data_IF_691806129773
#
_entry.id   IF_691806129773
#
_cell.length_a   1.000
_cell.length_b   1.000
_cell.length_c   1.000
_cell.angle_alpha   90.00
_cell.angle_beta   90.00
_cell.angle_gamma   90.00
#
_symmetry.space_group_name_H-M   'P 1'
#
loop_
_entity.id
_entity.type
_entity.pdbx_description
1 polymer ?
#
# COMPACT_ATOMS: atom_id res chain seq x y z
N UNK A 1 22.81 15.87 -1.75
CA UNK A 1 21.75 16.08 -2.44
C UNK A 1 20.87 16.12 -3.39
N UNK A 2 20.31 15.05 -3.62
CA UNK A 2 19.58 14.64 -4.74
C UNK A 2 18.55 15.35 -4.98
N UNK A 3 18.79 15.75 -5.88
CA UNK A 3 18.24 16.38 -7.08
C UNK A 3 16.52 16.31 -6.60
N UNK A 4 15.77 16.52 -5.94
CA UNK A 4 14.34 16.72 -5.38
C UNK A 4 13.89 16.71 -6.99
N UNK A 5 13.20 16.02 -7.77
CA UNK A 5 12.19 15.97 -9.37
C UNK A 5 11.45 16.57 -8.49
N UNK A 6 11.01 17.96 -8.71
CA UNK A 6 10.11 18.96 -8.26
C UNK A 6 9.04 18.48 -9.01
N UNK A 7 8.27 17.05 -9.14
CA UNK A 7 7.25 16.56 -9.91
C UNK A 7 6.23 16.37 -8.81
N UNK A 8 5.61 17.72 -9.03
CA UNK A 8 4.06 17.12 -8.21
C UNK A 8 3.51 16.15 -8.02
N UNK A 9 3.01 15.11 -6.97
CA UNK A 9 2.60 14.07 -6.77
C UNK A 9 1.87 13.61 -7.70
N UNK A 10 0.88 14.58 -7.73
CA UNK A 10 -0.21 14.15 -8.40
C UNK A 10 -0.11 14.28 -10.11
N UNK A 11 0.88 14.31 -10.78
CA UNK A 11 1.60 14.14 -12.13
C UNK A 11 2.45 13.20 -11.81
N UNK A 12 3.32 12.67 -11.10
CA UNK A 12 3.92 11.46 -10.35
C UNK A 12 2.69 10.26 -11.12
N UNK A 13 1.56 10.58 -9.97
CA UNK A 13 0.40 9.26 -10.06
C UNK A 13 -0.37 9.22 -10.91
N UNK A 14 -0.78 10.55 -11.67
CA UNK A 14 -1.13 10.40 -12.87
C UNK A 14 -0.30 9.51 -14.10
N UNK A 15 0.55 9.62 -14.06
CA UNK A 15 2.14 9.37 -14.77
C UNK A 15 1.87 7.38 -14.96
N UNK A 16 1.90 6.94 -13.43
CA UNK A 16 1.67 6.22 -13.11
C UNK A 16 0.43 4.97 -13.58
N UNK A 17 -0.48 5.68 -12.94
CA UNK A 17 -2.06 4.97 -13.35
C UNK A 17 -2.14 4.89 -15.17
N UNK A 18 -1.56 5.89 -15.78
CA UNK A 18 -1.66 5.98 -17.36
C UNK A 18 -0.70 4.72 -17.75
N UNK A 19 0.31 4.90 -17.45
CA UNK A 19 1.21 3.58 -17.98
C UNK A 19 0.67 2.47 -17.54
N UNK A 20 0.04 2.00 -16.32
CA UNK A 20 -0.36 1.22 -15.96
C UNK A 20 -1.48 0.62 -16.75
N UNK A 21 -2.60 1.65 -16.39
CA UNK A 21 -3.59 1.31 -17.57
C UNK A 21 -3.17 0.92 -18.66
N UNK A 22 -2.12 1.67 -19.68
CA UNK A 22 -2.06 1.41 -21.02
C UNK A 22 -1.90 -0.24 -21.23
N UNK A 23 -0.53 -0.08 -20.10
CA UNK A 23 0.01 -1.60 -19.75
C UNK A 23 -1.05 -3.16 -20.05
N UNK A 24 -1.29 -2.94 -18.57
CA UNK A 24 -3.01 -4.02 -18.34
C UNK A 24 -3.60 -3.89 -19.07
N UNK A 25 -4.06 -3.13 -20.57
CA UNK A 25 -5.43 -3.02 -21.51
C UNK A 25 -4.87 -3.88 -22.51
N UNK A 26 -3.12 -3.96 -23.23
CA UNK A 26 -2.81 -4.35 -24.21
C UNK A 26 -2.24 -6.01 -23.29
N UNK A 27 -2.26 -6.51 -22.37
CA UNK A 27 -2.33 -7.82 -21.89
C UNK A 27 -3.69 -8.48 -21.42
N UNK A 28 -4.63 -7.96 -21.48
CA UNK A 28 -6.25 -8.13 -21.32
C UNK A 28 -6.22 -8.33 -22.51
N UNK A 29 -6.13 -7.69 -23.52
CA UNK A 29 -5.88 -8.03 -25.12
C UNK A 29 -5.50 -9.40 -25.79
N UNK A 30 -4.62 -9.44 -24.92
CA UNK A 30 -3.50 -11.04 -25.17
C UNK A 30 -4.18 -11.74 -24.87
N UNK A 31 -4.25 -11.98 -23.56
CA UNK A 31 -4.75 -13.16 -22.79
C UNK A 31 -5.94 -13.14 -22.71
N UNK A 32 -7.08 -12.34 -22.70
CA UNK A 32 -8.38 -12.37 -23.03
C UNK A 32 -8.73 -11.93 -24.56
N UNK A 33 -8.91 -13.14 -25.52
CA UNK A 33 -9.33 -12.50 -26.66
C UNK A 33 -11.24 -11.84 -27.43
N UNK A 34 -11.67 -12.22 -26.35
CA UNK A 34 -12.96 -12.24 -26.04
C UNK A 34 -13.36 -11.21 -24.95
N UNK A 35 -12.66 -11.04 -24.40
CA UNK A 35 -12.72 -9.75 -23.04
C UNK A 35 -13.93 -8.76 -23.51
N UNK A 36 -13.37 -7.85 -24.95
CA UNK A 36 -14.28 -6.59 -25.09
C UNK A 36 -15.98 -6.92 -25.25
N UNK A 37 -15.97 -8.18 -25.66
CA UNK A 37 -17.21 -8.97 -25.99
C UNK A 37 -17.97 -9.05 -24.33
N UNK A 38 -17.33 -9.24 -23.81
CA UNK A 38 -17.74 -9.35 -22.06
C UNK A 38 -18.11 -7.87 -21.66
N UNK A 39 -17.40 -6.98 -21.94
CA UNK A 39 -17.96 -5.10 -21.83
C UNK A 39 -18.90 -5.15 -22.27
N UNK A 40 -19.21 -5.52 -23.19
CA UNK A 40 -21.04 -5.17 -23.71
C UNK A 40 -22.14 -5.49 -23.00
N UNK A 41 -22.02 -6.89 -22.18
CA UNK A 41 -22.56 -7.38 -21.21
C UNK A 41 -22.46 -6.95 -19.91
N UNK A 42 -21.91 -5.82 -19.34
CA UNK A 42 -21.59 -5.17 -18.21
C UNK A 42 -23.13 -4.20 -17.97
N UNK A 43 -23.64 -4.89 -16.33
CA UNK A 43 -24.72 -3.64 -15.82
C UNK A 43 -23.87 -2.44 -15.81
N UNK A 44 -25.01 -1.14 -15.38
CA UNK A 44 -24.84 0.21 -15.22
C UNK A 44 -23.59 0.17 -13.94
N UNK A 45 -23.99 -0.46 -12.84
CA UNK A 45 -23.74 -0.60 -11.16
C UNK A 45 -22.47 -1.06 -11.14
N UNK A 46 -21.98 -2.33 -12.16
CA UNK A 46 -21.39 -3.21 -12.21
C UNK A 46 -19.76 -2.09 -12.74
N UNK A 47 -19.95 -0.33 -13.44
CA UNK A 47 -19.43 0.34 -14.39
C UNK A 47 -19.15 1.39 -12.94
N UNK A 48 -20.03 1.30 -12.07
CA UNK A 48 -19.94 2.51 -11.07
C UNK A 48 -19.31 1.76 -10.00
N UNK A 49 -19.20 1.08 -9.61
CA UNK A 49 -18.24 0.12 -8.63
C UNK A 49 -16.78 0.05 -9.16
N UNK A 50 -16.60 0.21 -10.22
CA UNK A 50 -15.25 0.30 -10.93
C UNK A 50 -14.72 1.05 -10.75
N UNK A 51 -15.55 2.54 -11.59
CA UNK A 51 -14.69 3.46 -11.67
C UNK A 51 -14.81 4.37 -10.25
N UNK A 52 -15.69 3.87 -9.21
CA UNK A 52 -16.08 4.20 -7.35
C UNK A 52 -14.45 3.73 -6.83
N UNK A 53 -14.04 2.36 -7.09
CA UNK A 53 -13.14 1.73 -7.17
C UNK A 53 -11.54 2.27 -7.54
N UNK A 54 -11.47 2.62 -8.49
CA UNK A 54 -10.50 3.14 -9.32
C UNK A 54 -10.18 4.90 -8.81
N UNK A 55 -11.43 5.40 -8.92
CA UNK A 55 -11.03 6.72 -8.02
C UNK A 55 -10.58 6.34 -6.93
N UNK A 56 -11.48 6.09 -5.78
CA UNK A 56 -11.18 5.70 -4.17
C UNK A 56 -10.20 5.36 -3.74
N UNK A 57 -10.43 3.87 -3.84
CA UNK A 57 -8.76 3.17 -3.83
C UNK A 57 -8.18 2.98 -4.27
N UNK A 58 -7.88 3.47 -5.88
CA UNK A 58 -6.03 3.64 -6.25
C UNK A 58 -6.11 4.63 -6.55
N UNK A 59 -6.74 5.80 -7.44
CA UNK A 59 -6.30 7.03 -7.37
C UNK A 59 -5.97 7.84 -5.94
N UNK A 60 -6.84 8.62 -5.30
CA UNK A 60 -6.60 8.81 -3.83
C UNK A 60 -5.68 7.81 -2.97
N UNK A 61 -5.83 6.76 -3.27
CA UNK A 61 -4.92 6.09 -1.96
C UNK A 61 -3.25 6.18 -2.74
N UNK A 62 -3.08 5.97 -4.33
CA UNK A 62 -1.52 6.28 -4.93
C UNK A 62 -1.32 7.83 -4.80
N UNK A 63 -2.13 8.56 -4.85
CA UNK A 63 -1.85 9.84 -4.45
C UNK A 63 -1.25 10.66 -2.94
N UNK A 64 -1.89 10.18 -1.84
CA UNK A 64 -1.38 10.12 -0.48
C UNK A 64 -0.24 9.53 -0.34
N UNK A 65 -0.13 8.21 -1.04
CA UNK A 65 1.19 7.57 -0.80
C UNK A 65 2.40 8.52 -1.37
N UNK A 66 2.07 8.87 -2.45
CA UNK A 66 2.98 9.71 -3.26
C UNK A 66 3.56 11.09 -2.75
N UNK A 67 2.55 11.35 -1.76
CA UNK A 67 2.51 12.63 -1.13
C UNK A 67 2.86 12.34 0.29
N UNK A 68 2.74 11.31 0.68
CA UNK A 68 3.52 10.81 1.95
C UNK A 68 5.22 10.49 1.81
N UNK A 69 5.51 10.39 0.28
CA UNK A 69 6.75 9.98 0.12
C UNK A 69 7.67 11.26 -0.56
N UNK A 70 7.04 12.51 -0.48
CA UNK A 70 7.23 13.76 -0.87
C UNK A 70 7.94 14.32 0.64
N UNK A 71 6.81 14.26 1.71
CA UNK A 71 6.88 14.57 2.57
C UNK A 71 8.04 13.67 3.60
N UNK A 72 7.84 12.60 4.10
CA UNK A 72 8.49 11.79 4.69
C UNK A 72 9.72 11.28 4.35
N UNK A 73 9.36 10.96 2.75
CA UNK A 73 10.83 10.27 2.10
C UNK A 73 10.43 8.72 1.92
N UNK A 74 11.30 8.19 0.55
CA UNK A 74 10.79 6.94 0.49
C UNK A 74 10.70 5.37 1.61
N UNK A 75 11.78 5.91 2.33
CA UNK A 75 12.10 4.48 3.82
C UNK A 75 11.18 4.79 4.50
N UNK A 76 10.81 5.84 4.89
CA UNK A 76 9.36 6.31 5.93
C UNK A 76 8.16 5.80 5.51
N UNK A 77 8.15 6.33 4.65
CA UNK A 77 6.79 5.54 3.50
C UNK A 77 6.79 4.40 3.68
N UNK A 78 7.83 3.72 3.09
CA UNK A 78 7.76 2.12 2.78
C UNK A 78 7.65 1.38 4.16
N UNK A 79 7.78 1.54 5.21
CA UNK A 79 7.54 1.05 6.84
C UNK A 79 5.64 1.63 7.24
N UNK A 80 5.24 2.50 6.52
CA UNK A 80 4.31 2.54 6.62
C UNK A 80 3.30 1.73 5.67
N UNK A 81 3.55 1.44 4.23
CA UNK A 81 2.97 1.14 4.04
C UNK A 81 2.63 -0.81 4.03
N UNK A 82 4.15 -1.51 4.83
CA UNK A 82 3.74 -2.66 4.96
C UNK A 82 2.16 -2.69 6.23
N UNK A 83 2.00 -1.83 6.53
CA UNK A 83 0.71 -1.55 7.59
C UNK A 83 -0.23 -1.98 6.63
N UNK A 84 -0.62 -2.07 5.54
CA UNK A 84 -1.37 -2.34 4.66
C UNK A 84 -2.33 -3.39 5.16
N UNK A 85 -1.72 -4.78 4.94
CA UNK A 85 -2.03 -5.97 5.26
C UNK A 85 -2.76 -5.99 6.79
N UNK A 86 -2.33 -5.24 7.90
CA UNK A 86 -2.96 -5.33 8.56
C UNK A 86 -4.46 -4.71 8.86
N UNK A 87 -4.64 -3.40 7.91
CA UNK A 87 -6.00 -2.91 7.84
C UNK A 87 -6.56 -3.54 6.89
N UNK A 88 -6.14 -4.35 6.07
CA UNK A 88 -7.19 -5.15 5.00
C UNK A 88 -7.50 -6.43 5.73
N UNK A 89 -6.81 -6.91 6.51
CA UNK A 89 -7.33 -8.06 7.51
C UNK A 89 -8.68 -7.37 8.53
N UNK A 90 -8.42 -6.22 9.05
CA UNK A 90 -9.42 -5.38 9.91
C UNK A 90 -10.67 -5.13 9.19
N UNK A 91 -10.44 -4.91 8.23
CA UNK A 91 -11.14 -4.23 6.62
C UNK A 91 -11.95 -5.66 6.41
N UNK A 92 -11.08 -6.81 6.19
CA UNK A 92 -12.26 -7.85 6.23
C UNK A 92 -13.37 -8.42 6.69
N UNK A 93 -12.59 -8.23 8.32
CA UNK A 93 -13.12 -8.55 9.59
C UNK A 93 -14.29 -8.06 9.22
N UNK A 94 -14.33 -6.54 9.51
CA UNK A 94 -15.27 -5.43 9.64
C UNK A 94 -16.72 -5.23 8.53
N UNK A 95 -16.24 -4.77 7.54
CA UNK A 95 -16.88 -5.17 6.29
C UNK A 95 -17.65 -5.82 5.59
N UNK A 96 -16.68 -6.87 5.17
CA UNK A 96 -17.03 -8.53 4.58
C UNK A 96 -17.66 -9.02 5.83
N UNK A 97 -17.45 -9.25 7.02
CA UNK A 97 -18.07 -9.86 7.98
C UNK A 97 -17.25 -11.64 8.01
N UNK A 98 -16.31 -11.44 7.12
CA UNK A 98 -15.21 -12.96 7.55
C UNK A 98 -14.29 -12.66 8.75
N UNK A 99 -14.96 -14.00 9.17
CA UNK A 99 -13.75 -14.96 9.85
C UNK A 99 -12.76 -14.86 10.10
N UNK A 100 -11.90 -14.20 11.06
CA UNK A 100 -10.29 -14.65 10.72
C UNK A 100 -10.03 -15.56 11.21
N UNK A 101 -9.26 -16.67 10.27
CA UNK A 101 -8.54 -17.86 9.90
C UNK A 101 -7.92 -18.13 11.25
N UNK A 102 -7.37 -18.84 11.66
CA UNK A 102 -6.21 -19.26 11.96
C UNK A 102 -4.86 -19.67 11.12
N UNK A 103 -4.89 -19.23 9.76
CA UNK A 103 -4.32 -19.21 8.78
C UNK A 103 -3.87 -17.84 8.57
N UNK A 104 -4.63 -16.88 8.85
CA UNK A 104 -4.49 -15.35 8.49
C UNK A 104 -4.19 -14.67 9.59
N UNK A 105 -4.29 -15.31 10.67
CA UNK A 105 -3.67 -15.03 12.42
C UNK A 105 -1.83 -15.18 12.21
N UNK A 106 -2.03 -16.43 11.76
CA UNK A 106 -0.11 -16.85 11.51
C UNK A 106 0.43 -15.51 10.52
N UNK A 107 -0.53 -15.41 9.39
CA UNK A 107 -0.08 -14.45 8.46
C UNK A 107 0.09 -13.29 8.81
N UNK A 108 -0.20 -12.80 10.01
CA UNK A 108 -0.43 -11.79 10.89
C UNK A 108 0.76 -10.97 11.26
N UNK A 109 1.07 -12.39 12.11
CA UNK A 109 2.44 -12.76 13.00
C UNK A 109 3.71 -12.24 12.09
N UNK A 110 3.58 -13.07 11.07
CA UNK A 110 4.29 -13.22 9.97
C UNK A 110 5.08 -11.53 9.11
N UNK A 111 3.69 -10.68 9.07
CA UNK A 111 3.97 -9.60 8.55
C UNK A 111 4.34 -8.63 9.91
N UNK A 112 3.59 -8.32 10.71
CA UNK A 112 4.19 -7.67 12.17
C UNK A 112 5.62 -8.04 12.15
N UNK A 113 6.18 -9.26 12.42
CA UNK A 113 7.49 -9.52 12.47
C UNK A 113 8.45 -9.03 10.98
N UNK A 114 8.16 -9.33 9.39
CA UNK A 114 8.74 -8.95 8.52
C UNK A 114 8.70 -6.89 8.59
N UNK A 115 7.86 -6.60 9.22
CA UNK A 115 8.05 -4.98 9.51
C UNK A 115 8.57 -4.55 10.04
N UNK A 116 8.63 -5.55 11.48
CA UNK A 116 9.85 -5.06 12.72
C UNK A 116 11.23 -5.02 12.20
N UNK A 117 11.51 -6.38 11.72
CA UNK A 117 12.91 -6.73 11.14
C UNK A 117 13.53 -5.21 9.89
N UNK A 118 12.20 -5.27 9.04
CA UNK A 118 12.65 -4.49 7.85
C UNK A 118 12.70 -2.82 8.02
N UNK A 119 11.66 -2.74 8.65
CA UNK A 119 12.00 -0.97 9.45
C UNK A 119 13.11 -0.24 10.06
N UNK A 120 13.94 -1.38 10.53
CA UNK A 120 15.09 -0.95 11.45
C UNK A 120 14.79 -0.13 12.86
N UNK A 121 13.30 -0.61 13.18
CA UNK A 121 12.84 -0.70 14.58
C UNK A 121 13.66 -1.46 15.67
N UNK A 122 14.37 -1.89 15.51
CA UNK A 122 15.27 -3.05 16.54
C UNK A 122 16.51 -1.58 16.51
N UNK A 123 16.86 -1.29 15.37
CA UNK A 123 18.09 -0.16 15.79
C UNK A 123 17.85 0.89 16.54
N UNK A 124 16.63 1.33 16.77
CA UNK A 124 15.95 2.25 17.40
C UNK A 124 15.99 1.76 18.66
N UNK A 125 15.27 0.48 19.24
CA UNK A 125 14.91 -0.25 20.33
C UNK A 125 16.39 -0.34 20.95
N UNK A 126 17.52 -1.02 20.49
CA UNK A 126 18.41 -1.02 20.50
C UNK A 126 19.56 0.14 21.22
N UNK A 127 19.57 0.91 20.40
CA UNK A 127 19.86 2.82 20.83
C UNK A 127 18.95 3.36 22.21
N UNK A 128 17.86 3.29 22.38
CA UNK A 128 17.07 3.27 23.28
C UNK A 128 17.32 2.32 24.46
N UNK A 129 17.52 1.18 24.73
CA UNK A 129 17.55 0.59 25.66
C UNK A 129 18.94 0.89 26.17
N UNK A 130 20.27 1.26 25.11
CA UNK A 130 21.28 1.24 25.60
C UNK A 130 21.78 2.86 26.09
N UNK A 131 20.86 3.83 25.89
CA UNK A 131 20.40 5.27 26.33
C UNK A 131 19.80 4.72 27.79
N UNK A 132 19.08 3.99 27.62
CA UNK A 132 18.61 4.02 29.07
C UNK A 132 19.33 3.28 30.17
N UNK A 133 20.37 2.36 29.31
CA UNK A 133 21.29 1.40 30.55
C UNK A 133 22.56 2.18 30.81
N UNK A 134 22.73 3.85 30.03
CA UNK A 134 23.82 4.54 30.47
C UNK A 134 22.67 5.53 31.30
N UNK A 135 22.05 5.95 31.33
CA UNK A 135 21.15 6.61 32.74
C UNK A 135 21.17 6.46 34.04
N UNK A 136 20.71 4.61 33.71
CA UNK A 136 21.22 3.79 35.12
C UNK A 136 22.32 3.91 35.83
N UNK A 137 23.33 4.25 35.45
CA UNK A 137 24.29 4.09 35.94
C UNK A 137 25.26 4.73 36.58
N UNK A 138 24.73 6.23 36.63
CA UNK A 138 24.77 8.08 37.07
C UNK A 138 24.11 8.19 37.97
N UNK A 139 23.74 7.31 38.67
CA UNK A 139 22.82 8.12 40.36
C UNK A 139 24.24 6.80 41.05
#
# INVERSE_FOLDING_TARGET
MIKKATVDARVMTGWMLLFGSLLLFFISLWMEPNGLSSLAGGTPSLWMIFLASAVFATALGHMFYNQAIQHIGAVESAIFINLNPLFSLLGAYLFLGESISHTQMIGFILIVLGVVLGSGVLDEIEVFTHRSKMMGKKC
#
